data_IF_517794560942
#
_entry.id   IF_517794560942
#
_cell.length_a   1.000
_cell.length_b   1.000
_cell.length_c   1.000
_cell.angle_alpha   90.00
_cell.angle_beta   90.00
_cell.angle_gamma   90.00
#
_symmetry.space_group_name_H-M   'P 1'
#
loop_
_entity.id
_entity.type
_entity.pdbx_description
1 polymer ?
#
# COMPACT_ATOMS: atom_id res chain seq x y z
N UNK A 1 -0.45 -36.26 23.74
CA UNK A 1 -2.03 -35.68 23.17
C UNK A 1 -1.66 -34.15 23.92
N UNK A 2 -1.25 -34.31 25.45
CA UNK A 2 -0.99 -33.05 26.21
C UNK A 2 0.58 -32.21 25.97
N UNK A 3 1.19 -32.25 25.06
CA UNK A 3 2.31 -31.87 25.08
C UNK A 3 2.38 -31.46 23.39
N UNK A 4 1.34 -31.69 22.30
CA UNK A 4 1.16 -31.39 21.37
C UNK A 4 0.38 -30.19 21.15
N UNK A 5 -1.08 -30.18 22.27
CA UNK A 5 -1.61 -28.93 22.79
C UNK A 5 -0.73 -28.04 23.29
N UNK A 6 0.52 -28.10 23.63
CA UNK A 6 1.18 -27.04 24.63
C UNK A 6 2.08 -26.49 23.56
N UNK A 7 2.42 -27.30 22.61
CA UNK A 7 3.66 -26.68 21.78
C UNK A 7 2.89 -25.99 20.73
N UNK A 8 1.53 -26.49 20.04
CA UNK A 8 0.92 -25.94 19.21
C UNK A 8 -0.01 -24.34 19.80
N UNK A 9 0.05 -23.77 20.76
CA UNK A 9 -0.25 -22.93 21.14
C UNK A 9 0.86 -22.08 21.77
N UNK A 10 2.37 -22.85 22.41
CA UNK A 10 3.19 -21.97 22.04
C UNK A 10 3.88 -21.37 20.86
N UNK A 11 3.82 -22.25 19.34
CA UNK A 11 3.81 -22.17 18.74
C UNK A 11 3.14 -20.84 17.65
N UNK A 12 1.23 -21.44 18.14
CA UNK A 12 0.61 -20.02 17.51
C UNK A 12 1.15 -18.59 18.15
N UNK A 13 1.30 -18.39 19.53
CA UNK A 13 1.86 -17.51 19.61
C UNK A 13 3.10 -16.99 19.64
N UNK A 14 4.08 -17.37 19.75
CA UNK A 14 5.43 -16.83 18.81
C UNK A 14 5.11 -16.54 17.45
N UNK A 15 4.41 -17.01 16.42
CA UNK A 15 4.21 -16.52 15.33
C UNK A 15 3.50 -15.48 15.41
N UNK A 16 2.20 -15.12 16.19
CA UNK A 16 1.39 -14.29 16.85
C UNK A 16 2.34 -13.17 16.81
N UNK A 17 3.38 -13.15 17.83
CA UNK A 17 4.45 -12.03 18.54
C UNK A 17 5.21 -12.01 17.28
N UNK A 18 5.58 -12.72 17.11
CA UNK A 18 6.24 -12.29 15.74
C UNK A 18 6.03 -11.11 14.31
N UNK A 19 4.78 -11.91 14.36
CA UNK A 19 4.16 -10.68 13.14
C UNK A 19 3.53 -9.27 12.97
N UNK A 20 3.05 -9.41 14.77
CA UNK A 20 3.16 -8.21 14.93
C UNK A 20 3.87 -7.01 15.59
N UNK A 21 4.94 -7.68 16.18
CA UNK A 21 5.62 -7.21 16.79
C UNK A 21 7.50 -7.56 17.23
N UNK A 22 7.64 -9.39 16.55
CA UNK A 22 9.08 -9.28 16.31
C UNK A 22 9.54 -8.95 14.97
N UNK A 23 8.97 -8.82 14.31
CA UNK A 23 9.57 -8.72 12.60
C UNK A 23 9.81 -6.88 13.10
N UNK A 24 9.25 -6.19 13.64
CA UNK A 24 9.06 -4.87 13.72
C UNK A 24 10.41 -4.63 14.09
N UNK A 25 10.94 -5.21 16.01
CA UNK A 25 11.85 -4.83 16.51
C UNK A 25 13.11 -5.14 16.04
N UNK A 26 12.87 -6.80 14.99
CA UNK A 26 13.94 -7.11 13.71
C UNK A 26 14.29 -6.04 13.12
N UNK A 27 13.35 -5.33 11.86
CA UNK A 27 13.95 -4.21 11.40
C UNK A 27 14.46 -2.82 12.46
N UNK A 28 14.36 -2.72 13.23
CA UNK A 28 14.45 -1.30 14.18
C UNK A 28 16.02 -1.89 14.58
N UNK A 29 16.39 -3.07 14.88
CA UNK A 29 17.27 -3.57 15.69
C UNK A 29 18.72 -3.06 14.20
N UNK A 30 17.93 -4.21 13.05
CA UNK A 30 18.86 -4.17 11.78
C UNK A 30 19.34 -2.97 11.27
N UNK A 31 18.33 -1.98 10.95
CA UNK A 31 18.16 -0.85 10.30
C UNK A 31 19.61 0.22 10.33
N UNK A 32 19.94 0.15 11.50
CA UNK A 32 21.05 1.43 11.78
C UNK A 32 22.27 0.65 11.70
N UNK A 33 22.31 -0.99 11.70
CA UNK A 33 23.54 -1.63 11.74
C UNK A 33 23.89 -2.10 10.21
N UNK A 34 22.90 -2.34 8.75
CA UNK A 34 23.19 -2.59 7.34
C UNK A 34 23.01 -0.91 7.02
N UNK A 35 22.27 0.18 7.45
CA UNK A 35 22.33 1.64 7.24
C UNK A 35 23.03 1.73 6.48
N UNK A 36 21.98 1.10 4.89
CA UNK A 36 21.83 1.41 3.38
C UNK A 36 21.59 3.12 2.85
N UNK A 37 22.41 3.78 2.99
CA UNK A 37 21.87 5.03 2.39
C UNK A 37 21.89 5.18 1.58
N UNK A 38 21.22 5.90 0.96
CA UNK A 38 20.67 7.05 -0.57
C UNK A 38 21.60 8.00 -0.49
N UNK A 39 21.94 8.05 -1.97
CA UNK A 39 22.54 9.55 -2.23
C UNK A 39 21.05 10.14 -2.71
N UNK A 40 21.40 10.91 -2.43
CA UNK A 40 20.25 12.45 -2.80
C UNK A 40 21.32 13.50 -3.26
N UNK A 41 20.67 14.10 -4.25
CA UNK A 41 21.09 15.55 -4.83
C UNK A 41 19.93 15.90 -5.42
N UNK A 42 19.55 17.27 -5.95
CA UNK A 42 18.91 17.84 -6.66
C UNK A 42 19.34 17.54 -7.93
N UNK A 43 18.04 16.95 -8.38
CA UNK A 43 18.19 16.75 -10.13
C UNK A 43 17.06 16.55 -11.01
N UNK A 44 17.17 16.90 -12.28
CA UNK A 44 16.31 17.55 -13.08
C UNK A 44 15.91 16.39 -14.18
N UNK A 45 15.76 15.19 -14.09
CA UNK A 45 15.16 14.52 -15.47
C UNK A 45 13.91 14.93 -16.02
N UNK A 46 13.43 14.50 -16.80
CA UNK A 46 12.56 14.47 -17.73
C UNK A 46 11.60 13.77 -17.05
N UNK A 47 10.60 14.09 -16.34
CA UNK A 47 9.09 13.26 -15.98
C UNK A 47 7.85 13.70 -16.42
N UNK A 48 6.82 12.29 -16.53
CA UNK A 48 5.81 12.32 -16.90
C UNK A 48 4.65 11.94 -15.36
N UNK A 49 4.32 13.09 -14.89
CA UNK A 49 3.43 12.73 -14.49
C UNK A 49 1.50 11.37 -14.75
N UNK A 50 1.61 10.89 -14.89
CA UNK A 50 0.36 9.83 -14.94
C UNK A 50 -0.47 9.82 -13.84
N UNK A 51 -1.92 10.15 -14.53
CA UNK A 51 -2.97 10.38 -13.43
C UNK A 51 -3.97 9.18 -14.20
N UNK A 52 -4.25 8.46 -13.66
CA UNK A 52 -5.25 7.16 -14.18
C UNK A 52 -6.99 7.82 -13.67
N UNK A 53 -7.84 8.13 -14.36
CA UNK A 53 -9.30 9.48 -13.94
C UNK A 53 -10.38 7.64 -14.73
N UNK A 54 -11.64 7.83 -13.74
CA UNK A 54 -13.08 7.14 -13.90
C UNK A 54 -13.98 8.14 -13.48
N UNK A 55 -15.03 8.89 -13.66
CA UNK A 55 -15.65 9.96 -13.54
C UNK A 55 -15.13 10.55 -12.17
N UNK A 56 -14.42 11.62 -12.47
CA UNK A 56 -13.29 12.47 -11.43
C UNK A 56 -13.65 13.78 -11.53
N UNK A 57 -15.00 14.20 -12.38
CA UNK A 57 -15.37 15.60 -12.72
C UNK A 57 -14.97 16.79 -11.22
N UNK A 58 -15.57 16.10 -10.43
CA UNK A 58 -15.44 16.85 -9.24
C UNK A 58 -13.54 17.39 -8.70
N UNK A 59 -12.65 16.72 -8.83
CA UNK A 59 -11.27 16.28 -8.50
C UNK A 59 -10.56 16.47 -9.46
N UNK A 60 -10.89 16.49 -11.24
CA UNK A 60 -9.74 16.05 -12.09
C UNK A 60 -8.99 17.22 -12.93
N UNK A 61 -9.76 18.33 -12.39
CA UNK A 61 -9.29 20.20 -12.76
C UNK A 61 -8.45 20.06 -11.18
N UNK A 62 -8.89 20.42 -10.56
CA UNK A 62 -7.86 20.41 -9.26
C UNK A 62 -6.34 20.03 -9.28
N UNK A 63 -6.67 18.59 -9.62
CA UNK A 63 -5.62 17.41 -9.54
C UNK A 63 -4.49 17.91 -10.65
N UNK A 64 -5.01 17.77 -11.87
CA UNK A 64 -4.37 18.70 -12.89
C UNK A 64 -3.61 19.90 -12.77
N UNK A 65 -4.36 21.13 -11.87
CA UNK A 65 -3.54 22.35 -11.95
C UNK A 65 -2.44 21.91 -10.93
N UNK A 66 -2.40 20.91 -9.79
CA UNK A 66 -1.72 20.92 -8.72
C UNK A 66 -0.32 20.04 -9.15
N UNK A 67 -0.55 19.29 -10.50
CA UNK A 67 0.72 18.45 -10.79
C UNK A 67 1.29 19.62 -11.82
N UNK A 68 0.56 20.85 -12.84
CA UNK A 68 1.37 21.42 -13.33
C UNK A 68 1.93 22.36 -12.87
N UNK A 69 1.32 22.77 -11.22
CA UNK A 69 2.10 23.80 -10.80
C UNK A 69 3.57 23.59 -9.71
N UNK A 70 3.80 22.26 -9.86
CA UNK A 70 4.94 21.52 -8.93
C UNK A 70 6.11 22.48 -9.45
N UNK A 71 6.96 22.84 -8.72
CA UNK A 71 8.00 23.51 -8.31
C UNK A 71 9.42 22.70 -8.85
N UNK A 72 8.69 22.47 -9.91
CA UNK A 72 9.91 21.63 -10.87
C UNK A 72 10.08 22.46 -12.61
N UNK A 73 10.80 22.28 -13.39
CA UNK A 73 11.45 22.90 -14.40
C UNK A 73 10.05 22.36 -15.70
N UNK A 74 9.59 23.56 -16.22
CA UNK A 74 8.06 23.16 -16.71
C UNK A 74 8.29 22.13 -18.42
N UNK A 75 9.70 22.70 -18.71
CA UNK A 75 10.68 22.35 -19.86
C UNK A 75 10.47 20.61 -19.73
N UNK A 76 10.78 20.27 -18.26
CA UNK A 76 11.07 18.79 -17.78
C UNK A 76 9.87 17.82 -17.27
N UNK A 77 8.29 18.64 -17.04
CA UNK A 77 7.52 18.01 -16.32
C UNK A 77 6.34 17.90 -17.73
N UNK A 78 5.77 16.67 -17.66
CA UNK A 78 4.46 16.70 -18.61
C UNK A 78 3.31 15.86 -16.92
N UNK A 79 2.31 15.89 -18.02
CA UNK A 79 1.14 15.59 -17.34
C UNK A 79 0.55 14.33 -18.31
N UNK A 80 -0.24 13.41 -17.64
CA UNK A 80 -0.61 12.28 -18.73
C UNK A 80 -2.13 11.99 -18.07
N UNK A 81 -3.19 12.40 -18.61
CA UNK A 81 -4.94 11.96 -18.08
C UNK A 81 -5.17 11.16 -18.83
N UNK A 82 -5.03 9.21 -17.84
CA UNK A 82 -5.63 8.75 -19.10
C UNK A 82 -7.04 8.25 -18.11
N UNK A 83 -8.42 8.63 -18.97
CA UNK A 83 -9.59 8.26 -19.12
C UNK A 83 -10.06 7.04 -19.21
N UNK A 84 -10.25 6.23 -18.07
CA UNK A 84 -10.85 4.86 -18.64
C UNK A 84 -12.53 4.35 -18.96
N UNK A 85 -13.09 4.97 -19.27
CA UNK A 85 -14.03 5.63 -20.22
C UNK A 85 -15.06 6.06 -18.96
N UNK A 86 -14.95 7.33 -18.88
CA UNK A 86 -15.58 8.07 -17.98
C UNK A 86 -16.73 8.54 -18.85
N UNK A 87 -18.15 8.73 -18.16
CA UNK A 87 -19.17 9.13 -18.64
C UNK A 87 -19.68 10.61 -18.06
N UNK A 88 -18.76 11.19 -16.98
CA UNK A 88 -19.06 12.18 -16.41
C UNK A 88 -18.66 13.38 -17.32
N UNK A 89 -18.02 14.99 -17.17
CA UNK A 89 -16.96 16.06 -17.72
C UNK A 89 -15.94 15.67 -17.88
N UNK A 90 -15.67 14.83 -16.96
CA UNK A 90 -13.61 14.57 -16.57
C UNK A 90 -13.02 14.74 -17.99
N UNK A 91 -13.48 14.14 -18.98
CA UNK A 91 -12.89 14.30 -20.29
C UNK A 91 -12.81 15.50 -21.35
N UNK A 92 -13.95 16.32 -20.51
CA UNK A 92 -13.85 17.84 -21.21
C UNK A 92 -13.42 18.69 -20.60
N UNK A 93 -12.87 18.93 -19.34
CA UNK A 93 -12.26 19.59 -18.08
C UNK A 93 -10.82 18.78 -18.69
N UNK A 94 -10.48 17.43 -18.93
CA UNK A 94 -8.98 17.51 -18.88
C UNK A 94 -8.76 18.36 -20.76
N UNK A 95 -10.00 18.09 -21.34
CA UNK A 95 -9.05 18.60 -22.94
C UNK A 95 -8.79 20.43 -22.80
N UNK A 96 -9.57 20.58 -21.87
CA UNK A 96 -9.98 22.27 -21.29
C UNK A 96 -8.63 22.66 -21.15
N UNK A 97 -8.31 22.36 -20.04
CA UNK A 97 -6.90 22.46 -19.55
C UNK A 97 -5.95 22.23 -20.58
N UNK A 98 -5.56 21.36 -21.27
CA UNK A 98 -5.00 20.66 -22.30
C UNK A 98 -4.28 22.04 -23.13
N UNK A 99 -5.36 22.66 -23.44
CA UNK A 99 -5.69 23.59 -24.69
C UNK A 99 -4.65 25.10 -24.00
N UNK A 100 -4.40 25.18 -22.77
CA UNK A 100 -3.95 26.45 -22.35
C UNK A 100 -2.82 25.98 -21.59
N UNK A 101 -1.94 24.54 -21.81
CA UNK A 101 -1.19 23.90 -20.92
C UNK A 101 0.58 23.85 -21.68
N UNK A 102 0.36 24.25 -22.96
CA UNK A 102 1.75 24.67 -24.12
C UNK A 102 1.91 23.15 -24.20
N UNK A 103 1.17 22.37 -24.12
CA UNK A 103 1.41 20.90 -24.73
C UNK A 103 2.09 19.85 -23.73
N UNK A 104 1.92 20.60 -22.80
CA UNK A 104 2.43 19.99 -21.02
C UNK A 104 1.52 18.52 -20.75
N UNK A 105 0.08 18.90 -21.10
CA UNK A 105 -1.11 17.83 -20.43
C UNK A 105 -1.54 17.10 -22.32
N UNK A 106 -1.68 15.96 -21.57
CA UNK A 106 -2.21 14.84 -22.86
C UNK A 106 -3.43 14.59 -22.01
N UNK A 107 -4.44 14.23 -22.54
CA UNK A 107 -5.32 12.92 -22.40
C UNK A 107 -5.58 12.19 -23.22
N UNK A 108 -5.33 10.95 -22.80
CA UNK A 108 -5.54 9.35 -23.60
C UNK A 108 -7.00 9.01 -22.75
N UNK A 109 -7.85 8.32 -24.13
CA UNK A 109 -9.03 7.76 -23.60
C UNK A 109 -8.79 6.28 -23.82
N UNK A 110 -9.26 5.53 -22.67
CA UNK A 110 -9.19 4.52 -22.86
C UNK A 110 -10.48 3.42 -23.15
N UNK A 111 -11.07 3.00 -24.45
CA UNK A 111 -12.44 2.32 -24.68
C UNK A 111 -12.47 1.18 -24.79
N UNK A 112 -13.17 -0.28 -24.62
CA UNK A 112 -13.78 0.35 -23.24
C UNK A 112 -12.93 0.00 -22.11
N UNK A 113 -13.85 0.30 -21.03
CA UNK A 113 -12.88 0.52 -19.71
C UNK A 113 -12.23 -0.77 -19.39
N UNK A 114 -11.23 -0.64 -19.00
CA UNK A 114 -10.30 -2.30 -18.60
C UNK A 114 -9.51 -1.77 -17.29
N UNK A 115 -9.46 -0.23 -16.35
CA UNK A 115 -9.20 -0.30 -15.32
C UNK A 115 -7.97 0.79 -15.05
N UNK A 116 -7.01 0.93 -14.12
CA UNK A 116 -6.09 1.09 -13.92
C UNK A 116 -4.95 0.80 -14.01
N UNK A 117 -4.88 -0.73 -14.01
CA UNK A 117 -3.42 -0.75 -13.87
C UNK A 117 -3.38 -0.98 -15.84
N UNK A 118 -4.15 -1.11 -16.72
CA UNK A 118 -4.37 -0.74 -18.41
C UNK A 118 -3.91 0.71 -18.60
N UNK A 119 -4.73 1.29 -18.16
CA UNK A 119 -4.53 2.70 -18.02
C UNK A 119 -3.13 3.06 -18.08
N UNK A 120 -2.16 2.39 -16.64
CA UNK A 120 -0.79 2.92 -16.64
C UNK A 120 0.01 2.65 -17.62
N UNK A 121 -0.35 1.05 -18.82
CA UNK A 121 0.12 0.46 -18.97
C UNK A 121 0.01 1.44 -20.81
N UNK A 122 -0.93 1.78 -21.03
CA UNK A 122 -1.67 2.73 -22.09
C UNK A 122 -0.52 3.94 -21.78
N UNK A 123 -0.46 4.72 -20.77
CA UNK A 123 0.38 5.78 -20.26
C UNK A 123 1.64 5.80 -21.25
N UNK A 124 2.09 4.72 -20.46
CA UNK A 124 3.94 4.24 -20.70
C UNK A 124 4.04 3.91 -21.96
N UNK A 125 3.16 3.86 -23.17
CA UNK A 125 3.40 4.10 -24.40
C UNK A 125 3.04 5.03 -24.99
N UNK A 126 3.18 6.02 -24.24
CA UNK A 126 3.00 7.87 -24.88
C UNK A 126 4.06 8.86 -24.28
N UNK A 127 5.01 8.18 -23.61
CA UNK A 127 5.95 9.19 -22.73
C UNK A 127 7.43 8.18 -22.72
N UNK A 128 8.29 9.15 -23.12
CA UNK A 128 9.93 9.18 -23.49
C UNK A 128 11.05 9.68 -21.86
N UNK A 129 9.94 9.90 -20.57
CA UNK A 129 10.38 10.80 -19.95
C UNK A 129 11.33 9.38 -18.98
N UNK A 130 12.15 10.10 -18.26
CA UNK A 130 13.21 9.44 -17.53
C UNK A 130 12.79 8.47 -16.47
N UNK A 131 11.69 9.24 -15.98
CA UNK A 131 11.14 8.90 -14.72
C UNK A 131 9.58 9.36 -15.10
N UNK A 132 8.72 8.12 -14.15
CA UNK A 132 7.36 7.88 -14.56
C UNK A 132 7.00 8.19 -13.30
N UNK A 133 6.04 9.26 -12.90
CA UNK A 133 5.17 9.36 -11.27
C UNK A 133 3.69 9.10 -11.49
N UNK A 134 3.39 8.12 -10.59
CA UNK A 134 1.81 7.93 -10.80
C UNK A 134 1.01 8.42 -9.58
N UNK A 135 0.09 8.81 -10.11
CA UNK A 135 -0.91 9.88 -8.97
C UNK A 135 -2.21 9.37 -9.08
N UNK A 136 -3.13 9.42 -8.06
CA UNK A 136 -4.76 9.38 -8.16
C UNK A 136 -5.53 10.39 -8.85
N UNK A 137 -6.36 10.75 -9.36
CA UNK A 137 -7.44 11.45 -9.66
C UNK A 137 -7.59 12.55 -8.60
N UNK A 138 -7.49 12.26 -7.39
CA UNK A 138 -8.16 12.93 -6.27
C UNK A 138 -6.99 13.20 -5.33
N UNK A 139 -5.49 13.28 -5.43
CA UNK A 139 -4.54 13.32 -4.84
C UNK A 139 -4.06 14.60 -5.23
N UNK A 140 -3.55 15.10 -3.74
CA UNK A 140 -3.30 16.61 -3.87
C UNK A 140 -1.54 16.57 -3.32
N UNK A 141 -0.43 16.96 -4.75
CA UNK A 141 0.67 16.83 -3.79
C UNK A 141 1.67 18.32 -3.02
N UNK A 142 2.19 18.60 -2.27
CA UNK A 142 2.94 19.74 -1.84
C UNK A 142 3.60 20.03 -3.00
N UNK A 143 3.84 21.38 -2.97
CA UNK A 143 4.96 22.13 -4.33
C UNK A 143 5.90 21.89 -4.44
N UNK A 144 6.61 20.81 -3.94
CA UNK A 144 8.05 20.47 -3.64
C UNK A 144 8.12 19.12 -4.20
N UNK A 145 7.25 18.29 -3.57
CA UNK A 145 6.84 16.78 -3.88
C UNK A 145 7.74 16.08 -5.17
N UNK A 146 6.86 16.63 -6.33
CA UNK A 146 8.13 15.87 -7.54
C UNK A 146 9.44 16.17 -7.29
N UNK A 147 10.39 17.38 -7.01
CA UNK A 147 11.38 17.68 -6.66
C UNK A 147 12.26 16.42 -5.82
N UNK A 148 11.34 16.51 -4.32
CA UNK A 148 11.84 15.61 -3.50
C UNK A 148 11.34 14.30 -3.59
N UNK A 149 10.81 13.69 -4.50
CA UNK A 149 10.84 12.48 -4.52
C UNK A 149 12.03 12.05 -5.70
N UNK A 150 12.40 12.85 -6.49
CA UNK A 150 13.48 12.56 -7.68
C UNK A 150 14.75 12.64 -7.24
N UNK A 151 15.00 13.55 -5.91
CA UNK A 151 16.10 13.36 -4.94
C UNK A 151 16.79 12.04 -4.95
N UNK A 152 16.17 11.06 -4.38
CA UNK A 152 16.07 9.56 -4.50
C UNK A 152 16.81 9.00 -5.67
N UNK A 153 16.22 9.42 -7.22
CA UNK A 153 17.15 8.64 -7.82
C UNK A 153 18.62 9.11 -8.48
N UNK A 154 19.11 10.05 -7.85
CA UNK A 154 20.57 10.16 -7.82
C UNK A 154 21.55 9.07 -7.79
N UNK A 155 20.55 8.40 -6.76
CA UNK A 155 21.37 7.16 -6.52
C UNK A 155 20.94 5.93 -7.51
N UNK A 156 21.86 5.52 -8.61
CA UNK A 156 21.65 4.69 -9.62
C UNK A 156 21.20 3.32 -9.05
N UNK A 157 21.06 2.43 -8.02
CA UNK A 157 20.59 1.60 -7.17
C UNK A 157 19.20 1.86 -6.94
N UNK A 158 18.41 2.91 -6.76
CA UNK A 158 17.21 3.64 -7.19
C UNK A 158 16.47 3.34 -7.98
N UNK A 159 15.65 2.10 -7.83
CA UNK A 159 14.63 2.41 -9.06
C UNK A 159 12.83 2.60 -8.90
N UNK A 160 12.63 2.56 -7.80
CA UNK A 160 11.15 2.76 -7.29
C UNK A 160 11.37 3.76 -5.56
N UNK A 161 10.77 4.96 -6.09
CA UNK A 161 10.63 6.06 -5.03
C UNK A 161 8.74 5.91 -4.36
N UNK A 162 8.48 5.69 -3.17
CA UNK A 162 6.96 5.92 -2.71
C UNK A 162 7.45 7.12 -1.76
N UNK A 163 6.15 8.16 -1.50
CA UNK A 163 6.08 8.73 -0.75
C UNK A 163 4.81 8.49 0.46
N UNK A 164 4.90 9.47 1.33
CA UNK A 164 3.77 9.62 2.50
C UNK A 164 2.65 10.26 2.40
N UNK A 165 1.77 9.41 2.49
CA UNK A 165 0.16 9.79 2.56
C UNK A 165 -0.63 10.20 4.00
N UNK A 166 -0.89 11.04 3.74
CA UNK A 166 -1.60 12.20 4.89
C UNK A 166 -3.37 12.15 4.54
N UNK A 167 -4.36 11.55 5.62
CA UNK A 167 -5.40 11.79 4.88
C UNK A 167 -6.10 12.71 5.55
N UNK A 168 -6.71 13.81 5.21
CA UNK A 168 -7.23 15.78 5.12
C UNK A 168 -8.35 15.62 5.77
N UNK A 169 -9.34 14.32 5.92
CA UNK A 169 -10.80 14.60 6.25
C UNK A 169 -10.70 14.31 8.34
N UNK A 170 -11.59 15.51 8.41
CA UNK A 170 -11.61 15.83 9.76
C UNK A 170 -12.69 15.33 10.57
N UNK A 171 -13.92 14.60 9.46
CA UNK A 171 -14.79 14.12 10.16
C UNK A 171 -14.52 12.43 9.89
N UNK A 172 -13.49 11.78 9.49
CA UNK A 172 -12.92 10.46 9.86
C UNK A 172 -12.13 10.40 11.08
N UNK A 173 -11.62 11.35 11.41
CA UNK A 173 -10.63 11.31 12.91
C UNK A 173 -11.12 10.45 13.85
N UNK A 174 -12.31 10.41 14.27
CA UNK A 174 -12.65 9.17 15.35
C UNK A 174 -12.24 8.02 14.58
N UNK A 175 -12.16 7.41 13.46
CA UNK A 175 -11.80 6.72 12.81
C UNK A 175 -10.17 6.69 12.83
N UNK A 176 -9.48 8.46 12.84
CA UNK A 176 -8.26 8.62 12.34
C UNK A 176 -7.15 8.46 13.58
N UNK A 177 -7.70 8.08 14.74
CA UNK A 177 -6.74 7.90 16.21
C UNK A 177 -5.90 6.43 15.71
N UNK A 178 -6.96 5.60 15.78
CA UNK A 178 -6.17 4.10 15.75
C UNK A 178 -5.65 4.11 14.49
N UNK A 179 -5.76 4.67 13.12
CA UNK A 179 -5.55 4.86 11.87
C UNK A 179 -3.94 5.45 12.43
N UNK A 180 -4.15 6.67 12.72
CA UNK A 180 -2.98 7.59 12.87
C UNK A 180 -1.87 6.56 13.48
N UNK A 181 -2.10 5.70 14.81
CA UNK A 181 -0.74 5.14 15.28
C UNK A 181 -0.25 3.62 14.53
N UNK A 182 -1.32 3.14 13.88
CA UNK A 182 -1.13 2.44 12.68
C UNK A 182 -0.56 2.98 11.26
N UNK A 183 -0.33 3.95 10.93
CA UNK A 183 0.37 4.60 10.10
C UNK A 183 1.33 5.24 10.67
N UNK A 184 1.91 5.70 11.69
CA UNK A 184 2.95 5.55 12.37
C UNK A 184 4.22 4.58 12.26
N UNK A 185 3.00 3.37 12.64
CA UNK A 185 4.02 1.89 12.93
C UNK A 185 4.15 1.89 11.61
N UNK A 186 3.67 2.11 10.67
CA UNK A 186 4.10 1.45 8.82
C UNK A 186 5.30 2.86 8.51
N UNK A 187 4.95 3.77 8.47
CA UNK A 187 6.12 4.49 8.70
C UNK A 187 7.45 4.36 8.55
N UNK A 188 7.33 4.25 10.01
CA UNK A 188 8.58 3.97 11.25
C UNK A 188 8.97 2.47 10.92
N UNK A 189 8.44 1.99 9.78
CA UNK A 189 9.05 0.14 9.28
C UNK A 189 9.30 0.77 8.31
N UNK A 190 8.66 1.41 7.20
CA UNK A 190 9.22 1.92 5.47
C UNK A 190 10.60 2.10 5.88
N UNK A 191 10.62 3.47 6.44
CA UNK A 191 11.70 4.05 6.88
C UNK A 191 12.99 2.98 7.33
N UNK A 192 12.69 2.50 8.16
CA UNK A 192 13.83 1.28 8.71
C UNK A 192 14.04 -0.30 7.43
N UNK A 193 13.21 -0.40 6.78
CA UNK A 193 12.91 -1.06 5.63
C UNK A 193 14.10 -0.81 4.77
N UNK A 194 13.61 0.67 4.42
CA UNK A 194 14.82 1.39 3.30
C UNK A 194 16.08 1.71 3.88
N UNK A 195 16.22 1.49 5.22
CA UNK A 195 17.77 1.32 5.77
C UNK A 195 18.41 0.37 5.29
N UNK A 196 17.61 -0.74 5.33
CA UNK A 196 18.05 -2.60 5.43
C UNK A 196 18.13 -2.55 3.58
N UNK A 197 17.19 -1.70 2.39
CA UNK A 197 17.67 -2.11 1.51
C UNK A 197 16.19 -1.47 0.75
N UNK A 198 15.60 -2.35 0.93
CA UNK A 198 13.95 -2.17 0.08
C UNK A 198 12.75 -2.20 0.80
N UNK A 199 11.93 -1.64 0.75
CA UNK A 199 10.44 -2.03 1.54
C UNK A 199 9.73 -2.27 0.45
N UNK A 200 9.14 -3.19 1.14
CA UNK A 200 8.15 -4.29 0.61
C UNK A 200 6.44 -4.28 0.63
N UNK A 201 6.39 -3.27 0.56
CA UNK A 201 5.07 -2.28 -0.20
C UNK A 201 4.43 -0.64 -0.25
N UNK A 202 4.12 -0.64 -0.74
CA UNK A 202 3.99 1.25 -0.90
C UNK A 202 2.30 1.41 -0.97
N UNK A 203 1.84 2.64 -0.63
CA UNK A 203 0.63 2.98 -0.46
C UNK A 203 -0.22 3.98 -1.75
N UNK A 204 0.27 3.45 -2.68
CA UNK A 204 0.10 4.01 -4.07
C UNK A 204 -0.38 5.44 -4.73
N UNK A 205 -0.36 6.23 -3.60
CA UNK A 205 -0.97 7.70 -3.50
C UNK A 205 0.33 8.93 -4.10
N UNK A 206 1.57 8.73 -3.91
CA UNK A 206 2.34 8.95 -4.63
C UNK A 206 3.80 8.21 -4.88
N UNK A 207 4.24 7.48 -5.94
CA UNK A 207 5.00 6.86 -6.60
C UNK A 207 5.89 6.82 -7.32
N UNK A 208 6.96 6.91 -8.19
CA UNK A 208 7.74 7.15 -9.32
C UNK A 208 9.25 5.47 -9.26
N UNK A 209 8.70 5.81 -10.89
CA UNK A 209 9.59 4.05 -10.98
C UNK A 209 10.63 5.49 -12.55
N UNK A 210 11.75 4.88 -12.47
CA UNK A 210 12.77 4.74 -13.50
C UNK A 210 11.87 4.06 -14.55
N UNK A 211 11.55 4.83 -16.13
CA UNK A 211 10.75 4.48 -17.25
C UNK A 211 11.20 2.79 -17.78
N UNK A 212 12.63 2.98 -17.35
CA UNK A 212 13.64 1.63 -18.07
C UNK A 212 12.72 0.08 -17.45
N UNK A 213 12.59 0.42 -15.73
CA UNK A 213 12.13 -0.38 -15.17
C UNK A 213 10.73 -1.39 -15.09
N UNK A 214 10.09 -0.29 -16.16
CA UNK A 214 8.17 -0.36 -15.84
C UNK A 214 8.17 -1.75 -16.66
N UNK A 215 7.89 -2.46 -16.22
CA UNK A 215 7.12 -4.01 -16.73
C UNK A 215 5.26 -4.01 -16.81
N UNK A 216 4.96 -3.97 -17.98
CA UNK A 216 3.84 -3.81 -18.26
C UNK A 216 2.80 -4.66 -17.47
N UNK A 217 1.53 -4.65 -17.54
CA UNK A 217 1.22 -5.50 -16.33
C UNK A 217 -0.17 -5.80 -17.16
N UNK A 218 -0.73 -7.77 -16.36
CA UNK A 218 -1.80 -7.75 -16.43
C UNK A 218 -2.86 -6.61 -16.01
N UNK A 219 -4.38 -6.80 -16.38
CA UNK A 219 -5.53 -6.04 -15.61
C UNK A 219 -5.94 -6.62 -14.37
N UNK A 220 -5.74 -7.89 -14.16
CA UNK A 220 -5.92 -8.52 -12.43
C UNK A 220 -4.67 -7.91 -11.38
N UNK A 221 -3.77 -7.59 -12.14
CA UNK A 221 -2.54 -7.23 -11.56
C UNK A 221 -2.94 -5.87 -10.49
N UNK A 222 -2.06 -5.88 -9.55
CA UNK A 222 -1.98 -4.00 -8.12
C UNK A 222 -0.98 -3.48 -8.64
N UNK A 223 -1.05 -2.43 -9.42
CA UNK A 223 0.34 -1.33 -9.83
C UNK A 223 1.03 -1.41 -8.44
N UNK A 224 0.50 -1.10 -7.10
CA UNK A 224 0.80 -0.39 -6.19
C UNK A 224 1.67 -1.21 -5.14
N UNK A 225 1.62 -3.06 -5.68
CA UNK A 225 2.29 -3.95 -5.47
C UNK A 225 3.53 -4.72 -6.21
N UNK A 226 2.48 -4.97 -7.67
CA UNK A 226 3.33 -5.71 -8.44
C UNK A 226 4.37 -4.74 -9.04
N UNK A 227 4.12 -3.75 -9.48
CA UNK A 227 5.86 -2.64 -10.08
C UNK A 227 7.10 -2.76 -9.10
N UNK A 228 6.93 -2.22 -7.65
CA UNK A 228 7.98 -2.06 -6.52
C UNK A 228 8.49 -3.55 -6.42
N UNK A 229 8.25 -5.03 -6.55
CA UNK A 229 8.43 -5.96 -6.99
C UNK A 229 9.25 -6.25 -7.89
N UNK A 230 8.48 -5.94 -9.10
CA UNK A 230 9.71 -6.14 -10.48
C UNK A 230 10.56 -5.59 -10.51
N UNK A 231 10.82 -4.17 -9.70
CA UNK A 231 11.84 -3.32 -9.47
C UNK A 231 13.03 -4.19 -8.79
N UNK A 232 12.61 -4.97 -7.82
CA UNK A 232 13.53 -5.51 -7.04
C UNK A 232 14.42 -6.85 -7.89
N UNK A 233 13.32 -7.32 -8.70
CA UNK A 233 13.41 -8.65 -9.21
C UNK A 233 14.59 -8.08 -10.65
N UNK A 234 14.44 -7.31 -10.41
CA UNK A 234 15.55 -6.66 -11.79
C UNK A 234 16.32 -5.73 -11.13
N UNK A 235 17.02 -6.05 -9.82
CA UNK A 235 18.08 -5.71 -8.75
C UNK A 235 17.96 -4.21 -8.58
N UNK A 236 17.12 -3.29 -8.44
CA UNK A 236 17.32 -2.20 -7.90
C UNK A 236 16.51 -2.11 -6.38
N UNK A 237 16.26 -1.18 -5.86
CA UNK A 237 15.78 -0.39 -4.81
C UNK A 237 14.37 -0.11 -4.82
N UNK A 238 13.50 -0.20 -4.08
CA UNK A 238 12.35 0.71 -3.72
C UNK A 238 12.39 1.17 -2.16
N UNK A 239 12.27 2.42 -2.36
CA UNK A 239 12.32 3.01 -1.22
C UNK A 239 11.30 4.11 -0.73
N UNK A 240 11.30 4.38 0.30
CA UNK A 240 10.70 5.20 1.02
C UNK A 240 10.80 6.79 1.11
N UNK A 241 10.26 7.90 0.58
CA UNK A 241 10.46 9.26 1.38
C UNK A 241 9.57 9.80 2.13
N UNK A 242 10.00 10.01 3.55
CA UNK A 242 8.97 10.58 4.60
C UNK A 242 8.95 12.26 4.65
N UNK A 243 9.77 12.94 4.05
CA UNK A 243 9.07 13.95 3.51
C UNK A 243 8.07 14.64 2.69
N UNK A 244 7.86 13.53 2.30
CA UNK A 244 6.53 14.01 1.00
C UNK A 244 5.00 13.22 1.65
N UNK A 245 4.45 14.63 1.93
CA UNK A 245 2.85 13.76 2.38
C UNK A 245 2.03 14.28 0.98
N UNK A 246 0.72 13.57 1.33
CA UNK A 246 -0.02 13.50 -0.12
C UNK A 246 -1.03 13.49 0.86
N UNK A 247 -1.98 14.47 0.41
CA UNK A 247 -3.79 14.21 0.97
C UNK A 247 -4.49 12.68 0.22
N UNK A 248 -5.06 12.28 0.43
CA UNK A 248 -6.13 10.70 -0.36
C UNK A 248 -7.05 10.63 0.63
N UNK A 249 -8.34 9.84 0.19
CA UNK A 249 -8.99 8.93 0.69
C UNK A 249 -8.97 7.99 1.00
N UNK A 250 -8.81 7.22 1.77
CA UNK A 250 -9.22 5.63 1.55
C UNK A 250 -9.25 4.96 3.11
N UNK A 251 -10.30 4.02 3.11
CA UNK A 251 -10.30 2.67 4.07
C UNK A 251 -11.32 1.40 3.38
N UNK A 252 -12.11 1.54 2.48
CA UNK A 252 -13.04 0.91 2.13
C UNK A 252 -13.12 -0.77 1.33
N UNK A 253 -11.48 -1.12 1.27
CA UNK A 253 -10.98 -1.88 -0.30
C UNK A 253 -10.53 -3.11 0.19
N UNK A 254 -10.13 -3.34 1.49
CA UNK A 254 -9.36 -4.20 2.55
C UNK A 254 -9.11 -5.86 1.46
N UNK A 255 -10.43 -6.46 1.48
CA UNK A 255 -10.59 -7.59 0.83
C UNK A 255 -10.35 -7.84 -0.39
N UNK A 256 -10.49 -7.17 -1.38
CA UNK A 256 -9.87 -6.92 -2.50
C UNK A 256 -8.48 -6.87 -2.83
N UNK A 257 -8.00 -5.59 -2.01
CA UNK A 257 -6.85 -5.17 -1.99
C UNK A 257 -5.80 -6.92 -1.36
N UNK A 258 -6.07 -7.20 -0.31
CA UNK A 258 -5.83 -8.48 0.19
C UNK A 258 -5.85 -9.15 -0.82
N UNK A 259 -6.41 -9.93 -1.67
CA UNK A 259 -6.48 -10.81 -2.66
C UNK A 259 -5.67 -10.49 -3.70
N UNK A 260 -5.69 -9.51 -4.22
CA UNK A 260 -4.83 -8.86 -5.85
C UNK A 260 -3.37 -8.70 -4.71
N UNK A 261 -3.22 -8.58 -3.83
CA UNK A 261 -1.83 -9.01 -2.89
C UNK A 261 -1.32 -10.11 -3.25
N UNK A 262 -2.32 -11.44 -2.96
CA UNK A 262 -1.58 -12.49 -2.79
C UNK A 262 -1.54 -12.77 -4.36
N UNK A 263 -2.50 -12.88 -5.07
CA UNK A 263 -2.08 -13.17 -6.60
C UNK A 263 -0.66 -12.37 -6.82
N UNK A 264 -0.31 -11.42 -6.62
CA UNK A 264 0.99 -10.31 -6.85
C UNK A 264 2.46 -11.22 -6.47
N UNK A 265 2.10 -11.35 -4.83
CA UNK A 265 3.15 -12.82 -4.14
C UNK A 265 3.27 -13.89 -4.83
N UNK A 266 2.18 -14.56 -5.55
CA UNK A 266 2.33 -15.96 -6.39
C UNK A 266 2.72 -15.78 -7.37
N UNK A 267 2.90 -14.39 -8.01
CA UNK A 267 2.88 -14.32 -9.36
C UNK A 267 4.29 -13.59 -9.71
N UNK A 268 4.74 -13.25 -8.31
CA UNK A 268 6.61 -12.99 -8.10
C UNK A 268 6.80 -13.71 -6.77
N UNK A 269 6.70 -14.87 -6.59
CA UNK A 269 7.49 -16.12 -6.05
C UNK A 269 8.74 -16.10 -5.80
N UNK A 270 9.38 -15.96 -6.66
CA UNK A 270 11.21 -16.00 -7.27
C UNK A 270 11.25 -15.03 -6.00
N UNK A 271 10.88 -14.09 -5.97
CA UNK A 271 11.07 -13.25 -4.72
C UNK A 271 11.17 -13.55 -3.41
N UNK A 272 10.44 -14.64 -3.00
CA UNK A 272 10.56 -15.51 -1.93
C UNK A 272 11.92 -16.28 -1.99
N UNK A 273 12.50 -16.35 -2.57
CA UNK A 273 13.80 -17.33 -2.77
C UNK A 273 14.71 -16.79 -1.52
N UNK A 274 15.44 -17.50 -0.51
CA UNK A 274 16.16 -16.61 0.20
C UNK A 274 17.74 -16.61 0.04
N UNK A 275 17.96 -17.85 -1.15
CA UNK A 275 19.15 -17.82 -1.33
C UNK A 275 19.26 -17.08 -2.44
N UNK A 276 18.55 -16.26 -3.11
CA UNK A 276 18.73 -15.23 -4.54
C UNK A 276 18.45 -13.73 -3.47
N UNK A 277 17.50 -14.05 -3.00
CA UNK A 277 17.07 -12.60 -2.09
C UNK A 277 17.21 -12.51 -0.75
N UNK A 278 18.11 -12.63 0.20
CA UNK A 278 18.00 -13.27 1.68
C UNK A 278 17.69 -12.52 2.52
N UNK A 279 17.84 -10.63 2.53
CA UNK A 279 17.36 -9.95 3.11
C UNK A 279 15.31 -9.87 2.67
N UNK A 280 15.52 -9.92 1.28
CA UNK A 280 14.23 -9.40 1.22
C UNK A 280 13.46 -10.29 1.13
N UNK A 281 14.03 -11.77 1.01
CA UNK A 281 12.70 -12.41 0.97
C UNK A 281 12.38 -12.48 2.27
N UNK A 282 13.45 -12.64 3.59
CA UNK A 282 12.78 -12.50 4.84
C UNK A 282 12.24 -11.54 5.32
N UNK A 283 12.18 -10.24 4.54
CA UNK A 283 11.75 -8.92 4.63
C UNK A 283 10.04 -9.34 4.40
N UNK A 284 9.88 -10.00 2.64
CA UNK A 284 8.96 -10.28 2.40
C UNK A 284 7.59 -11.46 3.00
N UNK A 285 8.58 -12.08 3.54
CA UNK A 285 7.91 -13.41 4.29
C UNK A 285 7.41 -12.71 5.32
N UNK A 286 7.80 -11.75 6.14
CA UNK A 286 7.41 -11.53 7.40
C UNK A 286 6.17 -10.76 7.32
N UNK A 287 6.55 -9.18 7.00
CA UNK A 287 5.73 -8.28 6.19
C UNK A 287 4.42 -8.56 5.42
N UNK A 288 4.51 -9.81 4.69
CA UNK A 288 3.67 -9.61 3.25
C UNK A 288 3.00 -11.02 3.97
N UNK A 289 3.78 -12.42 3.69
CA UNK A 289 3.12 -13.18 3.37
C UNK A 289 2.38 -13.88 5.00
N UNK A 290 3.36 -13.49 6.11
CA UNK A 290 2.96 -14.25 7.26
C UNK A 290 1.90 -13.13 7.83
N UNK A 291 1.85 -11.83 7.60
CA UNK A 291 0.64 -11.09 7.47
C UNK A 291 -0.38 -11.31 7.58
N UNK A 292 -0.89 -11.75 6.03
CA UNK A 292 -1.80 -11.98 5.33
C UNK A 292 -2.08 -13.42 5.63
N UNK A 293 -1.41 -14.09 6.14
CA UNK A 293 -1.93 -15.39 7.07
C UNK A 293 -2.12 -15.62 8.38
N UNK A 294 -1.97 -14.56 9.00
CA UNK A 294 -2.01 -14.51 10.62
C UNK A 294 -3.37 -14.52 11.45
N UNK A 295 -4.58 -14.66 10.27
CA UNK A 295 -5.39 -15.11 10.75
C UNK A 295 -5.48 -16.72 11.41
N UNK A 296 -4.35 -17.49 10.82
CA UNK A 296 -4.16 -18.86 10.60
C UNK A 296 -3.37 -19.40 12.17
N UNK A 297 -2.55 -18.35 12.90
CA UNK A 297 -2.29 -18.57 14.21
C UNK A 297 -3.01 -17.93 15.12
N UNK A 298 -3.59 -16.94 14.67
CA UNK A 298 -4.76 -16.45 15.64
C UNK A 298 -5.91 -17.74 16.07
N UNK A 299 -6.33 -18.37 15.39
CA UNK A 299 -7.52 -19.12 15.44
C UNK A 299 -6.67 -20.47 15.70
N UNK A 300 -5.40 -21.25 15.77
CA UNK A 300 -4.73 -21.89 16.16
C UNK A 300 -4.16 -21.67 17.47
N UNK A 301 -4.13 -20.35 17.68
CA UNK A 301 -3.70 -19.95 19.38
C UNK A 301 -5.32 -20.33 20.39
N UNK A 302 -6.45 -19.64 19.55
CA UNK A 302 -7.56 -19.47 20.38
C UNK A 302 -7.87 -21.36 20.22
N UNK A 303 -7.83 -22.15 19.40
CA UNK A 303 -8.32 -23.74 19.76
C UNK A 303 -7.40 -24.55 20.27
N UNK A 304 -6.35 -24.28 20.45
CA UNK A 304 -5.12 -24.56 21.46
C UNK A 304 -4.96 -24.40 22.87
N UNK A 305 -5.25 -23.17 23.09
CA UNK A 305 -5.79 -22.78 24.37
C UNK A 305 -7.06 -23.14 25.01
N UNK A 306 -7.99 -23.37 24.44
CA UNK A 306 -9.69 -23.94 24.42
C UNK A 306 -8.96 -25.16 24.93
N UNK A 307 -8.23 -26.23 24.25
CA UNK A 307 -7.98 -27.79 24.63
C UNK A 307 -6.88 -27.49 26.05
N UNK A 308 -6.11 -26.50 26.09
CA UNK A 308 -5.21 -26.65 27.59
C UNK A 308 -5.97 -25.80 28.70
N UNK A 309 -7.18 -25.27 28.59
CA UNK A 309 -7.42 -25.13 29.85
C UNK A 309 -7.99 -25.71 31.08
N UNK A 310 -7.51 -26.77 31.03
CA UNK A 310 -7.50 -27.90 32.14
C UNK A 310 -6.62 -27.78 32.52
N UNK A 311 -5.16 -27.96 32.20
CA UNK A 311 -4.13 -28.32 32.33
C UNK A 311 -3.07 -27.07 33.05
N UNK A 312 -3.43 -25.89 33.19
CA UNK A 312 -2.96 -24.91 34.31
C UNK A 312 -3.61 -23.48 34.04
N UNK A 313 -3.80 -22.82 35.23
CA UNK A 313 -4.66 -21.69 35.59
C UNK A 313 -3.99 -20.35 34.51
N UNK A 314 -2.67 -20.54 33.79
CA UNK A 314 -2.22 -19.52 33.09
C UNK A 314 -3.13 -19.82 31.36
N UNK A 315 -3.64 -20.76 31.05
CA UNK A 315 -4.37 -20.31 29.83
C UNK A 315 -5.84 -20.90 29.94
N UNK A 316 -6.46 -21.09 31.68
CA UNK A 316 -7.95 -19.80 31.97
C UNK A 316 -7.37 -18.43 31.53
N UNK A 317 -6.50 -18.02 32.26
CA UNK A 317 -6.32 -16.36 32.23
C UNK A 317 -5.74 -15.63 30.82
N UNK A 318 -5.39 -16.60 29.82
CA UNK A 318 -5.28 -16.45 28.82
C UNK A 318 -6.73 -16.64 27.94
N UNK A 319 -7.40 -17.53 28.13
CA UNK A 319 -8.80 -17.86 27.28
C UNK A 319 -9.69 -16.39 27.43
N UNK A 320 -9.71 -15.88 29.00
CA UNK A 320 -10.41 -15.18 29.25
C UNK A 320 -9.78 -13.31 28.67
N UNK A 321 -8.96 -13.35 28.69
CA UNK A 321 -8.72 -12.41 27.89
C UNK A 321 -8.29 -12.18 26.07
N UNK A 322 -8.68 -13.44 25.11
CA UNK A 322 -8.64 -13.88 24.23
C UNK A 322 -10.30 -13.08 24.00
N UNK A 323 -11.07 -13.54 25.14
CA UNK A 323 -12.77 -13.90 24.88
C UNK A 323 -12.74 -12.49 25.25
N UNK A 324 -12.07 -11.79 25.94
CA UNK A 324 -12.51 -9.72 26.14
C UNK A 324 -12.21 -9.22 25.37
N UNK A 325 -11.16 -9.73 24.15
CA UNK A 325 -10.46 -9.18 23.28
C UNK A 325 -11.43 -8.91 22.19
N UNK A 326 -12.06 -10.26 21.79
CA UNK A 326 -13.50 -10.57 20.74
C UNK A 326 -14.34 -9.47 21.08
N UNK A 327 -14.70 -9.73 22.32
CA UNK A 327 -15.80 -8.82 23.20
C UNK A 327 -15.76 -7.58 22.20
N UNK A 328 -15.07 -6.87 23.00
CA UNK A 328 -13.94 -5.65 22.40
C UNK A 328 -14.10 -5.37 21.01
N UNK A 329 -14.04 -6.05 20.23
CA UNK A 329 -13.98 -5.89 18.86
C UNK A 329 -15.64 -5.90 18.42
N UNK A 330 -16.50 -6.96 18.96
CA UNK A 330 -17.63 -6.58 18.74
C UNK A 330 -18.45 -5.15 19.35
N UNK A 331 -17.78 -5.18 20.64
CA UNK A 331 -18.72 -3.78 20.83
C UNK A 331 -17.92 -2.42 20.23
N UNK A 332 -17.08 -2.55 19.84
CA UNK A 332 -16.16 -1.38 18.73
C UNK A 332 -16.93 -1.83 17.57
N UNK A 333 -17.88 -2.85 17.25
CA UNK A 333 -18.22 -2.61 15.48
C UNK A 333 -19.69 -2.22 16.01
N UNK A 334 -20.41 -2.32 17.38
CA UNK A 334 -21.26 -1.71 17.86
C UNK A 334 -21.78 -0.76 17.99
N UNK A 335 -20.89 0.33 18.44
CA UNK A 335 -20.43 1.70 19.10
C UNK A 335 -19.74 2.55 17.50
N UNK A 336 -19.52 2.04 16.66
CA UNK A 336 -18.95 2.46 15.70
C UNK A 336 -19.00 3.78 14.98
N UNK A 337 -20.53 4.16 15.38
CA UNK A 337 -21.41 5.35 14.97
C UNK A 337 -21.51 6.48 15.86
N UNK A 338 -20.89 6.66 17.26
CA UNK A 338 -21.20 6.35 18.66
C UNK A 338 -20.46 7.69 18.49
N UNK A 339 -19.45 8.53 18.25
CA UNK A 339 -18.35 9.66 17.83
C UNK A 339 -16.94 9.25 18.96
N UNK A 340 -16.35 10.41 19.29
CA UNK A 340 -14.74 10.17 20.43
C UNK A 340 -14.68 9.13 21.09
N UNK A 341 -16.10 8.74 21.90
CA UNK A 341 -15.88 7.45 23.29
C UNK A 341 -15.57 6.32 22.41
N UNK A 342 -16.14 5.64 21.24
CA UNK A 342 -15.81 4.63 20.59
C UNK A 342 -14.24 4.33 19.90
N UNK A 343 -13.47 5.45 20.41
CA UNK A 343 -12.02 5.67 19.84
C UNK A 343 -11.29 4.49 19.78
N UNK A 344 -11.03 4.54 21.00
CA UNK A 344 -10.41 3.48 21.59
C UNK A 344 -10.74 1.59 21.74
N UNK A 345 -12.43 1.58 21.69
CA UNK A 345 -12.94 0.38 20.94
C UNK A 345 -12.37 -0.26 19.67
N UNK A 346 -12.56 0.76 18.43
CA UNK A 346 -12.37 0.96 17.28
C UNK A 346 -11.12 -0.30 16.99
N UNK A 347 -9.71 -0.21 17.82
CA UNK A 347 -8.32 -0.76 17.63
C UNK A 347 -8.64 -1.89 17.65
N UNK A 348 -9.15 -3.06 18.93
CA UNK A 348 -9.63 -4.37 18.50
C UNK A 348 -10.60 -4.65 17.24
N UNK A 349 -11.44 -3.96 17.13
CA UNK A 349 -12.50 -3.93 16.08
C UNK A 349 -11.85 -4.30 14.22
N UNK A 350 -10.99 -3.51 14.29
CA UNK A 350 -10.13 -2.95 12.87
C UNK A 350 -9.32 -4.19 13.27
N UNK A 351 -8.76 -4.28 13.94
CA UNK A 351 -7.11 -6.02 14.30
C UNK A 351 -8.42 -7.25 13.88
N UNK A 352 -9.88 -7.19 14.32
CA UNK A 352 -10.48 -8.58 13.75
C UNK A 352 -10.74 -8.39 12.57
N UNK A 353 -11.33 -7.48 12.28
CA UNK A 353 -12.17 -6.98 10.78
C UNK A 353 -10.78 -7.20 9.63
N UNK A 354 -9.84 -6.81 9.65
CA UNK A 354 -8.34 -6.87 9.09
C UNK A 354 -8.04 -8.62 9.04
N UNK A 355 -8.23 -9.06 9.72
CA UNK A 355 -7.94 -10.92 9.91
C UNK A 355 -8.91 -11.53 9.55
N UNK A 356 -10.09 -11.08 9.19
CA UNK A 356 -11.36 -11.59 8.51
C UNK A 356 -11.32 -11.45 7.38
N UNK A 357 -10.77 -9.76 6.50
CA UNK A 357 -10.61 -10.01 5.36
C UNK A 357 -9.53 -10.51 4.78
N UNK A 358 -8.81 -10.61 5.76
CA UNK A 358 -7.22 -11.74 4.84
C UNK A 358 -7.83 -13.23 4.53
N UNK A 359 -8.19 -13.75 5.84
CA UNK A 359 -9.14 -15.07 5.51
C UNK A 359 -9.96 -15.24 4.57
N UNK A 360 -10.96 -14.07 4.22
CA UNK A 360 -11.63 -14.05 3.17
C UNK A 360 -10.87 -14.20 2.04
N UNK A 361 -9.96 -13.49 1.61
CA UNK A 361 -9.24 -13.11 0.45
C UNK A 361 -8.33 -14.26 -0.01
N UNK A 362 -7.82 -14.88 0.80
CA UNK A 362 -6.86 -16.48 1.58
C UNK A 362 -7.72 -17.59 0.40
N UNK A 363 -9.02 -17.24 1.26
CA UNK A 363 -10.35 -18.65 0.63
C UNK A 363 -10.59 -18.16 -1.10
N UNK A 364 -10.45 -17.06 -1.17
CA UNK A 364 -11.38 -16.97 -2.63
C UNK A 364 -9.75 -17.19 -3.67
N UNK A 365 -9.05 -16.16 -3.26
CA UNK A 365 -7.73 -17.35 -3.26
C UNK A 365 -7.07 -18.43 -3.89
N UNK A 366 -7.41 -19.37 -2.87
CA UNK A 366 -7.82 -20.93 -3.09
C UNK A 366 -9.00 -21.43 -3.98
N UNK A 367 -9.63 -20.22 -4.05
CA UNK A 367 -10.79 -21.30 -5.41
C UNK A 367 -10.70 -20.09 -6.44
N UNK A 368 -9.31 -19.65 -6.61
CA UNK A 368 -8.48 -19.34 -8.35
C UNK A 368 -9.56 -17.60 -8.68
N UNK A 369 -10.37 -16.67 -7.27
CA UNK A 369 -11.04 -15.93 -7.77
C UNK A 369 -10.23 -14.69 -8.28
N UNK A 370 -10.50 -13.92 -9.30
CA UNK A 370 -9.90 -13.05 -9.77
C UNK A 370 -10.65 -11.68 -9.98
N UNK A 371 -9.64 -10.93 -9.70
CA UNK A 371 -10.80 -8.92 -9.59
C UNK A 371 -9.81 -7.89 -10.56
N UNK A 372 -10.54 -7.65 -11.50
CA UNK A 372 -9.67 -6.61 -12.65
C UNK A 372 -10.50 -5.50 -12.53
N UNK A 373 -11.40 -5.01 -12.53
CA UNK A 373 -12.15 -3.85 -11.91
C UNK A 373 -12.27 -3.40 -11.20
N UNK A 374 -12.73 -2.08 -10.88
CA UNK A 374 -13.31 -1.55 -9.87
C UNK A 374 -14.00 -0.20 -10.21
N UNK A 375 -14.56 -0.60 -9.43
CA UNK A 375 -16.33 0.50 -9.19
C UNK A 375 -15.92 1.46 -8.03
N UNK A 376 -16.05 2.85 -8.97
CA UNK A 376 -15.81 4.10 -7.65
C UNK A 376 -16.98 3.94 -6.65
N UNK A 377 -17.33 4.48 -5.96
CA UNK A 377 -18.18 4.93 -5.23
C UNK A 377 -19.12 5.74 -5.90
N UNK A 378 -20.38 5.13 -5.69
CA UNK A 378 -21.37 6.38 -6.83
C UNK A 378 -21.61 7.27 -5.10
N UNK A 379 -21.15 8.30 -5.81
CA UNK A 379 -21.44 9.90 -5.30
C UNK A 379 -22.50 9.40 -4.23
N UNK A 380 -22.42 9.87 -2.75
CA UNK A 380 -23.61 9.80 -1.80
C UNK A 380 -23.83 11.53 -2.02
#
# INVERSE_FOLDING_TARGET
>A
MIMFIDIGFWVCLALVVYVYAGYFGCVLILAPILNRRIRKTDIAPSVTVVISAFNEEREIERTVVNKLSQHFPPDRLTVIVVSDGSADRTDEIVQQLARHSEGRLKLLRQEPRQGKTQALNMALLHTSADVVVFADANSIYAPDAVRQLLQSFADPSVGYVTGNMTYTNPAESAIGEGSGSYMSYENLLRVSETRLGSIVGVDGGIDAIRRELYVPMRADQLPDFVLPLSVVEQGKRVVYEQALSNAGEEFRMRVRVSLRALWALYDKRNLLNPIRYPLFAWQLISHKVLRYAAFLPLVGLFLFNALAVGQHRFYVGFLILQVAGYALAVLGHLFRQSGAAASRLLAPYYFVVLNVACALAFWKFLGGQKMALWNPRKGG
#
